data_IF_802583794885
#
_entry.id   IF_802583794885
#
_cell.length_a   1.000
_cell.length_b   1.000
_cell.length_c   1.000
_cell.angle_alpha   90.00
_cell.angle_beta   90.00
_cell.angle_gamma   90.00
#
_symmetry.space_group_name_H-M   'P 1'
#
loop_
_entity.id
_entity.type
_entity.pdbx_description
1 polymer ?
#
# COMPACT_ATOMS: atom_id res chain seq x y z
N UNK A 1 -17.58 4.32 9.01
CA UNK A 1 -16.54 2.73 9.39
C UNK A 1 -15.98 2.05 8.35
N UNK A 2 -14.69 2.37 7.99
CA UNK A 2 -13.57 1.68 6.98
C UNK A 2 -13.56 0.44 7.23
N UNK A 3 -12.48 -0.05 6.91
CA UNK A 3 -11.59 -0.94 7.32
C UNK A 3 -10.46 -0.27 6.37
N UNK A 4 -9.17 -0.43 7.24
CA UNK A 4 -8.21 0.26 6.57
C UNK A 4 -6.61 -0.10 6.81
N UNK A 5 -6.07 0.16 5.30
CA UNK A 5 -4.99 -0.41 4.92
C UNK A 5 -3.88 0.55 5.03
N UNK A 6 -2.44 0.45 5.12
CA UNK A 6 -1.50 0.90 4.81
C UNK A 6 0.00 0.34 4.28
N UNK A 7 0.13 1.33 3.30
CA UNK A 7 1.46 0.91 2.50
C UNK A 7 2.49 1.89 3.01
N UNK A 8 3.31 1.42 4.13
CA UNK A 8 4.66 2.21 4.56
C UNK A 8 5.35 2.56 4.14
N UNK A 9 6.46 3.15 4.11
CA UNK A 9 7.61 3.07 3.04
C UNK A 9 8.97 3.69 3.46
N UNK A 10 9.99 2.91 3.25
CA UNK A 10 11.27 3.62 3.57
C UNK A 10 11.83 4.13 2.05
N UNK A 11 11.73 5.23 2.24
CA UNK A 11 11.91 5.86 0.42
C UNK A 11 12.50 7.05 0.52
N UNK A 12 13.97 7.21 0.06
CA UNK A 12 14.03 9.18 -0.19
C UNK A 12 13.39 10.32 -0.84
N UNK A 13 11.87 9.83 -1.46
CA UNK A 13 11.11 10.32 -2.30
C UNK A 13 9.93 11.08 -0.91
N UNK A 14 9.66 12.44 -1.53
CA UNK A 14 8.50 12.72 -0.44
C UNK A 14 7.44 12.81 -0.59
N UNK A 15 6.42 13.06 0.07
CA UNK A 15 5.05 12.71 0.39
C UNK A 15 4.25 13.14 -1.41
N UNK A 16 4.87 14.11 -1.63
CA UNK A 16 4.06 14.76 -2.71
C UNK A 16 4.69 13.90 -4.23
N UNK A 17 6.22 13.36 -4.08
CA UNK A 17 6.42 12.41 -5.57
C UNK A 17 6.02 11.03 -5.30
N UNK A 18 5.74 10.82 -4.12
CA UNK A 18 5.06 9.59 -4.09
C UNK A 18 3.51 9.56 -4.61
N UNK A 19 2.68 10.83 -4.22
CA UNK A 19 1.24 11.19 -4.34
C UNK A 19 0.75 11.35 -6.30
N UNK A 20 2.51 11.80 -6.70
CA UNK A 20 2.11 12.13 -8.29
C UNK A 20 2.64 10.69 -8.98
N UNK A 21 3.49 10.26 -8.20
CA UNK A 21 3.64 8.17 -8.79
C UNK A 21 2.09 7.45 -8.43
N UNK A 22 1.37 7.91 -7.33
CA UNK A 22 0.09 6.72 -7.34
C UNK A 22 -0.83 7.70 -8.18
N UNK A 23 -0.95 9.04 -8.63
CA UNK A 23 -1.53 9.02 -9.39
C UNK A 23 -1.25 8.61 -11.35
N UNK A 24 -0.42 8.81 -11.13
CA UNK A 24 0.58 7.84 -12.48
C UNK A 24 0.25 6.73 -12.67
N UNK A 25 -0.27 5.87 -11.92
CA UNK A 25 -0.32 4.84 -11.78
C UNK A 25 -1.61 4.04 -11.81
N UNK A 26 -2.95 5.30 -10.84
CA UNK A 26 -4.36 5.55 -10.60
C UNK A 26 -5.10 5.68 -11.84
N UNK A 27 -4.51 6.94 -12.79
CA UNK A 27 -5.49 7.24 -13.71
C UNK A 27 -5.60 6.06 -15.09
N UNK A 28 -4.31 5.79 -15.55
CA UNK A 28 -4.61 4.70 -16.58
C UNK A 28 -5.69 3.58 -15.94
N UNK A 29 -5.67 3.77 -14.76
CA UNK A 29 -6.63 2.18 -14.22
C UNK A 29 -8.02 2.47 -14.05
N UNK A 30 -7.80 3.79 -14.42
CA UNK A 30 -9.59 4.77 -14.08
C UNK A 30 -9.92 4.77 -12.33
N UNK A 31 -8.97 5.36 -11.67
CA UNK A 31 -8.84 4.99 -10.15
C UNK A 31 -9.13 6.76 -9.45
N UNK A 32 -8.60 7.20 -10.54
CA UNK A 32 -8.33 8.81 -10.46
C UNK A 32 -9.18 9.32 -11.38
N UNK A 33 -9.69 10.73 -11.37
CA UNK A 33 -10.21 11.36 -12.84
C UNK A 33 -8.62 12.62 -12.55
N UNK A 34 -8.66 13.26 -14.06
CA UNK A 34 -8.00 14.00 -14.33
C UNK A 34 -7.89 15.23 -13.57
N UNK A 35 -8.46 15.88 -12.77
CA UNK A 35 -8.61 16.91 -12.16
C UNK A 35 -8.37 16.36 -10.54
N UNK A 36 -7.85 15.26 -9.92
CA UNK A 36 -7.77 15.00 -8.86
C UNK A 36 -5.80 15.41 -8.63
N UNK A 37 -5.51 15.88 -7.77
CA UNK A 37 -4.25 16.48 -7.76
C UNK A 37 -3.13 16.23 -6.61
N UNK A 38 -2.01 16.12 -6.83
CA UNK A 38 -1.06 15.26 -5.76
C UNK A 38 -1.52 15.91 -4.57
N UNK A 39 -1.21 17.35 -4.71
CA UNK A 39 -1.66 18.23 -3.71
C UNK A 39 -2.74 17.80 -2.22
N UNK A 40 -4.13 17.70 -3.47
CA UNK A 40 -4.96 17.28 -3.04
C UNK A 40 -4.74 15.93 -2.05
N UNK A 41 -4.54 14.63 -2.63
CA UNK A 41 -4.09 13.57 -2.37
C UNK A 41 -3.64 13.29 -1.44
N UNK A 42 -2.42 14.65 -1.10
CA UNK A 42 -1.22 14.47 0.06
C UNK A 42 -2.11 15.38 1.38
N UNK A 43 -2.92 15.96 1.02
CA UNK A 43 -3.93 17.05 1.97
C UNK A 43 -4.82 16.40 2.85
N UNK A 44 -5.84 15.99 1.78
CA UNK A 44 -7.39 15.49 2.40
C UNK A 44 -7.43 14.52 1.72
N UNK A 45 -6.65 13.91 0.77
CA UNK A 45 -6.78 12.56 0.28
C UNK A 45 -8.13 12.38 -1.26
N UNK A 46 -7.76 11.44 -1.93
CA UNK A 46 -8.88 10.89 -2.96
C UNK A 46 -9.53 10.34 -2.77
N UNK A 47 -10.94 9.98 -3.48
CA UNK A 47 -12.00 8.96 -3.21
C UNK A 47 -11.95 8.45 -4.86
N UNK A 48 -11.88 7.14 -4.98
CA UNK A 48 -12.01 6.14 -5.86
C UNK A 48 -13.27 6.10 -6.47
N UNK A 49 -13.61 5.38 -7.42
CA UNK A 49 -14.84 5.44 -7.43
C UNK A 49 -15.92 3.96 -7.17
N UNK A 50 -15.30 3.24 -6.11
CA UNK A 50 -15.46 2.11 -5.57
C UNK A 50 -15.40 2.75 -3.97
N UNK A 51 -15.31 4.27 -3.75
CA UNK A 51 -15.16 4.64 -2.81
C UNK A 51 -14.19 3.91 -1.44
N UNK A 52 -13.09 3.63 -2.39
CA UNK A 52 -11.68 3.89 -1.43
C UNK A 52 -10.73 5.04 -1.20
N UNK A 53 -11.08 5.53 0.16
CA UNK A 53 -10.51 6.57 0.14
C UNK A 53 -8.79 6.67 0.25
N UNK A 54 -8.32 7.10 -0.19
CA UNK A 54 -6.45 7.03 -0.52
C UNK A 54 -5.90 8.62 -0.08
N UNK A 55 -5.05 8.41 0.76
CA UNK A 55 -3.86 9.19 1.18
C UNK A 55 -2.71 9.37 1.65
N UNK A 56 -1.97 9.97 0.62
CA UNK A 56 0.01 9.71 1.22
C UNK A 56 -0.20 11.02 2.43
N UNK A 57 0.84 10.36 2.79
CA UNK A 57 1.89 11.14 4.17
C UNK A 57 2.39 10.97 4.59
N UNK A 58 3.44 11.91 5.36
CA UNK A 58 5.00 12.08 5.97
C UNK A 58 4.63 10.86 6.94
N UNK A 59 5.38 9.96 7.05
CA UNK A 59 5.52 8.97 8.16
C UNK A 59 6.36 8.93 8.69
N UNK A 60 6.39 9.46 10.28
CA UNK A 60 7.39 9.38 11.46
C UNK A 60 7.78 8.30 11.93
N UNK A 61 7.89 6.77 11.98
CA UNK A 61 8.04 6.09 12.51
C UNK A 61 8.40 6.26 14.17
N UNK A 62 8.04 5.89 14.85
CA UNK A 62 8.69 5.13 16.19
C UNK A 62 9.68 4.55 15.86
N UNK A 63 10.61 4.61 17.04
CA UNK A 63 11.72 3.93 16.80
C UNK A 63 11.15 2.16 17.40
N UNK A 64 10.46 2.55 18.30
CA UNK A 64 9.92 1.00 18.87
C UNK A 64 8.94 0.52 17.93
N UNK A 65 8.29 1.09 16.70
CA UNK A 65 7.39 0.42 15.66
C UNK A 65 8.04 -1.30 15.17
N UNK A 66 6.65 -2.05 15.18
CA UNK A 66 7.05 -3.35 14.86
C UNK A 66 8.17 -3.11 13.26
N UNK A 67 7.89 -2.60 12.18
CA UNK A 67 8.21 -2.07 11.34
C UNK A 67 10.04 -1.88 11.28
N UNK A 68 10.00 -0.73 12.68
CA UNK A 68 11.38 -0.57 12.80
C UNK A 68 12.28 -2.19 13.51
N UNK A 69 12.07 -2.64 14.59
CA UNK A 69 12.22 -3.02 15.44
C UNK A 69 12.26 -5.03 14.50
N UNK A 70 11.02 -5.32 13.91
CA UNK A 70 11.21 -7.28 13.57
C UNK A 70 11.60 -6.84 11.82
N UNK A 71 11.54 -5.68 11.49
CA UNK A 71 12.13 -5.58 10.40
C UNK A 71 13.28 -4.89 9.82
N UNK A 72 13.29 -3.77 10.70
CA UNK A 72 14.88 -2.86 10.27
C UNK A 72 14.22 -2.19 9.65
N UNK A 73 13.38 -1.52 9.08
CA UNK A 73 12.87 -1.01 8.09
C UNK A 73 12.42 0.76 9.01
N UNK A 74 12.26 1.86 8.44
CA UNK A 74 12.00 2.71 9.18
C UNK A 74 11.25 3.52 7.62
N UNK A 75 9.99 3.42 8.13
CA UNK A 75 9.66 4.25 6.82
C UNK A 75 9.05 5.88 7.04
N UNK A 76 9.41 6.70 5.56
CA UNK A 76 9.33 7.79 5.82
C UNK A 76 8.27 8.47 4.75
N UNK A 77 7.44 7.72 4.70
CA UNK A 77 6.04 8.41 3.39
C UNK A 77 5.40 7.08 3.81
N UNK A 78 3.76 7.07 4.04
CA UNK A 78 2.90 5.86 3.60
C UNK A 78 1.61 6.42 2.72
N UNK A 79 0.92 5.34 2.72
CA UNK A 79 -0.06 5.72 1.73
C UNK A 79 -0.82 4.96 2.13
N UNK A 80 -2.24 5.39 3.12
CA UNK A 80 -2.77 5.05 3.77
C UNK A 80 -4.72 5.10 2.83
N UNK A 81 -5.17 3.79 2.82
CA UNK A 81 -6.41 2.70 2.14
C UNK A 81 -7.14 3.00 3.10
N UNK A 82 -8.73 4.04 3.01
CA UNK A 82 -9.50 3.49 3.74
C UNK A 82 -10.76 2.91 2.86
N UNK A 83 -11.23 1.72 2.90
CA UNK A 83 -12.18 0.72 1.78
C UNK A 83 -13.29 1.06 2.97
N UNK A 84 -14.22 0.75 2.36
CA UNK A 84 -15.89 1.04 2.31
C UNK A 84 -16.60 0.17 3.03
N UNK A 85 -16.73 -0.71 3.94
CA UNK A 85 -17.09 -1.38 4.60
C UNK A 85 -18.19 -2.56 4.09
N UNK A 86 -19.03 -1.60 3.40
CA UNK A 86 -20.42 -1.87 3.61
C UNK A 86 -20.47 -2.20 1.93
N UNK A 87 -19.67 -2.05 1.03
CA UNK A 87 -19.76 -2.74 -0.42
C UNK A 87 -18.45 -2.99 -1.46
N UNK A 88 -19.17 -3.48 -1.84
CA UNK A 88 -17.47 -4.17 -3.48
C UNK A 88 -16.32 -4.52 -2.27
N UNK A 89 -16.07 -4.99 -0.94
CA UNK A 89 -14.53 -4.86 -0.34
C UNK A 89 -13.63 -6.22 -1.20
N UNK A 90 -14.06 -6.74 -1.93
CA UNK A 90 -13.30 -7.67 -2.71
C UNK A 90 -12.47 -6.65 -4.12
N UNK A 91 -13.24 -6.00 -4.60
CA UNK A 91 -12.94 -5.06 -5.73
C UNK A 91 -12.35 -4.04 -5.35
N UNK A 92 -12.68 -3.51 -4.10
CA UNK A 92 -11.64 -2.04 -3.55
C UNK A 92 -10.39 -2.96 -3.09
N UNK A 93 -10.65 -4.00 -2.25
CA UNK A 93 -8.78 -4.44 -1.99
C UNK A 93 -8.03 -4.70 -3.59
N UNK A 94 -8.68 -5.19 -4.93
CA UNK A 94 -8.11 -5.48 -5.84
C UNK A 94 -7.86 -3.99 -6.34
N UNK A 95 -8.31 -3.43 -6.17
CA UNK A 95 -7.40 -1.95 -6.33
C UNK A 95 -6.71 -1.44 -5.96
N UNK A 96 -6.82 -1.36 -4.88
CA UNK A 96 -6.00 -1.12 -3.57
C UNK A 96 -4.35 -2.34 -4.28
N UNK A 97 -4.67 -3.21 -4.48
CA UNK A 97 -3.27 -4.20 -4.61
C UNK A 97 -2.77 -3.59 -6.23
N UNK A 98 -3.74 -3.43 -7.29
CA UNK A 98 -3.30 -2.85 -8.51
C UNK A 98 -2.40 -1.42 -8.17
N UNK A 99 -2.98 -0.30 -7.37
CA UNK A 99 -2.19 0.84 -7.02
C UNK A 99 -0.69 0.59 -6.34
N UNK A 100 -0.90 -0.32 -5.35
CA UNK A 100 0.50 -1.10 -4.47
C UNK A 100 1.21 -1.78 -5.44
N UNK A 101 0.90 -2.30 -6.07
CA UNK A 101 1.86 -2.89 -7.08
C UNK A 101 2.60 -1.97 -8.40
N UNK A 102 2.03 -0.91 -9.09
CA UNK A 102 2.63 0.18 -9.73
C UNK A 102 3.17 0.89 -8.78
N UNK A 103 3.33 0.96 -7.93
CA UNK A 103 3.72 2.04 -6.85
C UNK A 103 5.09 1.34 -6.65
N UNK A 104 4.75 0.06 -6.06
CA UNK A 104 6.32 -0.68 -5.92
C UNK A 104 7.17 -0.88 -7.23
N UNK A 105 6.76 -0.67 -8.64
CA UNK A 105 7.18 -0.63 -9.64
C UNK A 105 7.93 1.05 -9.81
N UNK A 106 7.59 1.98 -9.23
CA UNK A 106 8.01 3.03 -9.38
C UNK A 106 8.93 4.28 -8.28
N UNK A 107 8.10 3.83 -7.07
CA UNK A 107 9.10 4.52 -5.68
C UNK A 107 9.97 3.56 -5.10
N UNK A 108 11.66 4.18 -5.09
CA UNK A 108 12.32 3.11 -4.85
C UNK A 108 12.62 2.98 -3.40
N UNK A 109 13.01 1.52 -2.63
CA UNK A 109 13.36 2.08 -1.03
C UNK A 109 12.55 0.10 -0.26
N UNK A 110 12.12 0.29 0.41
CA UNK A 110 11.56 -1.01 1.33
C UNK A 110 9.90 -0.45 1.48
N UNK A 111 9.13 -1.47 1.11
CA UNK A 111 7.94 -0.78 1.91
C UNK A 111 6.86 -2.32 2.20
N UNK A 112 5.83 -2.05 3.21
CA UNK A 112 5.25 -2.51 3.67
C UNK A 112 3.91 -2.53 3.61
N UNK A 113 2.81 -3.39 2.94
CA UNK A 113 1.51 -3.47 3.27
C UNK A 113 0.75 -4.26 3.93
N UNK A 114 0.23 -3.62 5.23
CA UNK A 114 -0.53 -4.23 5.94
C UNK A 114 -2.13 -3.90 6.16
N UNK A 115 -2.88 -4.40 6.95
CA UNK A 115 -4.41 -4.06 6.97
C UNK A 115 -5.09 -5.08 7.85
N UNK A 116 -5.50 -5.32 8.96
CA UNK A 116 -6.32 -5.66 10.13
C UNK A 116 -5.21 -7.13 10.32
N UNK A 117 -4.21 -5.62 10.70
CA UNK A 117 -3.16 -6.45 11.72
C UNK A 117 -2.65 -7.71 10.94
N UNK A 118 -2.26 -7.67 9.45
CA UNK A 118 -2.20 -8.68 8.87
C UNK A 118 -1.02 -8.00 7.34
N UNK A 119 0.27 -8.53 7.39
CA UNK A 119 1.32 -8.26 6.40
C UNK A 119 0.52 -9.01 4.98
N UNK A 120 0.34 -8.27 4.51
CA UNK A 120 -0.52 -8.83 2.86
C UNK A 120 0.86 -8.88 2.28
N UNK A 121 1.91 -8.00 1.72
CA UNK A 121 2.89 -7.84 1.16
C UNK A 121 4.07 -7.31 1.50
N UNK A 122 5.65 -7.65 1.24
CA UNK A 122 6.70 -6.70 1.82
C UNK A 122 7.68 -6.56 0.48
N UNK A 123 8.14 -5.43 0.31
CA UNK A 123 9.40 -4.97 -0.67
C UNK A 123 10.57 -5.40 0.22
N UNK A 124 11.72 -5.53 0.04
CA UNK A 124 12.75 -5.57 1.01
C UNK A 124 14.30 -6.17 0.35
N UNK A 125 14.83 -5.14 0.46
CA UNK A 125 16.34 -5.50 -0.43
C UNK A 125 15.87 -5.83 -1.85
N UNK A 126 15.08 -5.31 -2.61
CA UNK A 126 14.59 -5.05 -4.13
C UNK A 126 13.63 -6.96 -4.32
N UNK A 127 13.42 -7.88 -2.88
CA UNK A 127 12.82 -8.73 -3.16
C UNK A 127 11.63 -8.26 -2.78
N UNK A 128 10.76 -8.86 -3.11
CA UNK A 128 8.81 -9.10 -2.70
C UNK A 128 8.64 -10.50 -2.78
N UNK A 129 7.91 -10.14 -1.00
CA UNK A 129 7.52 -11.25 -0.33
C UNK A 129 6.30 -10.84 -0.29
N UNK A 130 5.15 -12.16 -0.42
CA UNK A 130 3.68 -11.59 -0.49
C UNK A 130 3.16 -13.11 0.69
N UNK A 131 2.07 -12.46 1.61
CA UNK A 131 1.79 -13.75 2.47
C UNK A 131 1.28 -14.52 2.19
N UNK A 132 1.21 -16.01 2.42
CA UNK A 132 1.19 -17.28 2.08
C UNK A 132 -0.61 -17.55 1.99
N UNK A 133 -1.12 -17.16 2.71
CA UNK A 133 -2.57 -16.80 2.23
C UNK A 133 -2.97 -16.98 1.28
N UNK A 134 -3.66 -18.05 0.75
CA UNK A 134 -4.75 -18.16 -0.34
C UNK A 134 -5.65 -16.51 -1.01
N UNK A 135 -6.26 -17.20 0.76
CA UNK A 135 -7.78 -15.72 0.69
C UNK A 135 -7.43 -14.27 0.52
N UNK A 136 -5.91 -14.02 0.96
CA UNK A 136 -5.17 -12.74 0.33
C UNK A 136 -4.85 -12.35 -0.96
N UNK A 137 -4.32 -13.57 -1.61
CA UNK A 137 -3.58 -13.65 -2.86
C UNK A 137 -4.32 -14.75 -3.74
N UNK A 138 -5.62 -14.63 -3.76
CA UNK A 138 -5.78 -15.40 -5.17
C UNK A 138 -5.41 -14.74 -6.29
N UNK A 139 -5.59 -15.84 -7.78
CA UNK A 139 -4.54 -15.52 -8.83
C UNK A 139 -4.84 -14.21 -9.41
N UNK A 140 -6.26 -13.52 -9.59
CA UNK A 140 -6.23 -12.35 -10.07
C UNK A 140 -5.58 -11.13 -9.36
N UNK A 141 -5.14 -11.58 -8.38
CA UNK A 141 -4.35 -10.72 -7.66
C UNK A 141 -2.61 -10.94 -7.65
N UNK A 142 -2.40 -12.01 -7.62
CA UNK A 142 -0.97 -12.47 -7.92
C UNK A 142 -0.43 -12.29 -9.48
N UNK A 143 -1.78 -11.88 -10.27
CA UNK A 143 -0.84 -11.27 -11.60
C UNK A 143 -0.71 -10.39 -11.89
N UNK A 144 -1.61 -9.38 -11.16
CA UNK A 144 -1.30 -8.11 -11.03
C UNK A 144 -0.04 -7.36 -10.34
N UNK A 145 0.41 -8.44 -9.52
CA UNK A 145 1.80 -8.35 -9.06
C UNK A 145 3.23 -8.02 -10.25
N UNK A 146 2.84 -8.47 -11.18
CA UNK A 146 2.95 -8.26 -12.07
C UNK A 146 5.32 -8.59 -12.12
N UNK A 147 5.77 -9.17 -11.32
CA UNK A 147 6.89 -9.53 -10.58
C UNK A 147 7.18 -10.25 -10.38
N UNK A 148 8.71 -11.41 -9.79
CA UNK A 148 8.97 -12.36 -9.14
C UNK A 148 8.57 -12.05 -7.61
N UNK A 149 8.32 -13.12 -6.96
CA UNK A 149 7.96 -12.65 -5.67
C UNK A 149 8.06 -14.11 -4.98
N UNK A 150 8.17 -14.35 -3.74
CA UNK A 150 8.20 -15.36 -2.96
C UNK A 150 7.23 -15.36 -1.67
N UNK A 151 6.33 -16.48 -1.71
CA UNK A 151 5.65 -16.69 -0.66
C UNK A 151 6.08 -16.92 0.69
N UNK A 152 5.48 -16.05 1.60
CA UNK A 152 6.35 -16.07 3.26
C UNK A 152 4.85 -16.29 4.18
N UNK A 153 4.95 -16.68 5.78
CA UNK A 153 4.60 -16.71 6.53
C UNK A 153 4.56 -14.97 7.04
N UNK A 154 4.32 -13.89 6.84
CA UNK A 154 4.54 -12.85 7.27
C UNK A 154 3.61 -12.09 8.84
N UNK A 155 4.06 -11.97 9.22
CA UNK A 155 2.94 -11.35 10.93
C UNK A 155 4.53 -10.74 11.41
N UNK A 156 3.59 -9.51 12.09
CA UNK A 156 4.56 -8.84 13.49
C UNK A 156 4.96 -9.83 14.50
N UNK A 157 5.50 -9.33 14.67
CA UNK A 157 6.22 -10.13 16.48
C UNK A 157 5.10 -9.62 17.07
N UNK A 158 4.10 -10.77 18.11
CA UNK A 158 3.69 -10.49 18.80
C UNK A 158 3.95 -9.94 20.18
N UNK A 159 3.91 -8.42 21.03
CA UNK A 159 4.45 -7.80 21.60
C UNK A 159 3.52 -9.21 22.97
N UNK A 160 4.44 -9.32 23.31
CA UNK A 160 4.57 -10.45 24.78
C UNK A 160 4.30 -9.28 25.97
#
# INVERSE_FOLDING_TARGET
>A
MAISYDLEMATSWSPEQVARALLDVGRPLELFDGSVTPEQVARDGAVTPLRTWVRVYERNAAPWSPLVTDFGITPTVAVGFGIYKHDRIPEQQDDLVRLVAGLLDKVPGDAVLSGMETIWLMRRDGELMVNERSDIWPEHRITALGRPYKRKALAFSEEE
#
